data_IF_126337982492
#
_entry.id   IF_126337982492
#
_cell.length_a   1.000
_cell.length_b   1.000
_cell.length_c   1.000
_cell.angle_alpha   90.00
_cell.angle_beta   90.00
_cell.angle_gamma   90.00
#
_symmetry.space_group_name_H-M   'P 1'
#
loop_
_entity.id
_entity.type
_entity.pdbx_description
1 polymer ?
#
# COMPACT_ATOMS: atom_id res chain seq x y z
N UNK A 1 31.08 23.45 8.69
CA UNK A 1 30.36 22.37 7.94
C UNK A 1 29.30 21.88 8.53
N UNK A 2 27.88 22.31 8.36
CA UNK A 2 26.76 21.43 8.59
C UNK A 2 27.24 20.18 8.02
N UNK A 3 27.40 18.72 8.78
CA UNK A 3 27.31 17.69 8.60
C UNK A 3 25.69 17.46 7.89
N UNK A 4 25.34 17.16 6.52
CA UNK A 4 24.19 16.76 6.62
C UNK A 4 24.19 15.21 7.06
N UNK A 5 22.90 14.44 7.01
CA UNK A 5 22.71 13.02 6.49
C UNK A 5 23.74 12.53 5.78
N UNK A 6 23.71 10.96 5.60
CA UNK A 6 24.76 10.02 4.80
C UNK A 6 24.27 8.98 4.53
N UNK A 7 23.96 8.26 3.06
CA UNK A 7 23.93 7.20 2.99
C UNK A 7 24.68 6.39 2.38
N UNK A 8 24.94 5.02 2.72
CA UNK A 8 25.94 4.16 2.50
C UNK A 8 25.42 2.95 2.57
N UNK A 9 26.04 2.29 1.31
CA UNK A 9 25.71 1.15 0.32
C UNK A 9 26.91 -0.33 0.66
N UNK A 10 26.30 -0.96 1.60
CA UNK A 10 26.93 -2.04 1.88
C UNK A 10 26.52 -3.10 0.56
N UNK A 11 27.43 -3.41 -0.13
CA UNK A 11 27.42 -4.43 -1.73
C UNK A 11 26.79 -5.47 -1.85
N UNK A 12 27.68 -6.47 -0.45
CA UNK A 12 27.79 -7.87 -0.50
C UNK A 12 27.40 -8.43 1.07
N UNK A 13 26.54 -8.17 1.54
CA UNK A 13 26.06 -8.70 3.01
C UNK A 13 25.50 -10.67 2.74
N UNK A 14 26.42 -11.33 3.04
CA UNK A 14 25.98 -12.77 2.42
C UNK A 14 24.52 -13.28 3.53
N UNK A 15 24.22 -13.81 3.61
CA UNK A 15 23.02 -14.88 4.08
C UNK A 15 23.02 -16.19 3.87
N UNK A 16 23.34 -16.49 5.38
CA UNK A 16 23.47 -18.11 4.98
C UNK A 16 22.70 -18.48 4.84
N UNK A 17 21.12 -18.18 5.56
CA UNK A 17 19.84 -18.67 5.91
C UNK A 17 19.12 -18.64 4.41
N UNK A 18 19.42 -17.72 3.31
CA UNK A 18 19.18 -17.75 2.36
C UNK A 18 19.74 -18.11 1.19
N UNK A 19 21.05 -18.33 1.89
CA UNK A 19 22.78 -18.64 0.67
C UNK A 19 22.66 -17.64 -0.60
N UNK A 20 22.26 -16.58 0.03
CA UNK A 20 22.53 -15.51 -1.04
C UNK A 20 23.28 -13.60 -0.75
N UNK A 21 24.19 -13.23 -1.91
CA UNK A 21 24.38 -12.37 -1.48
C UNK A 21 23.40 -10.72 -1.62
N UNK A 22 23.67 -10.01 -0.41
CA UNK A 22 22.67 -8.92 -0.56
C UNK A 22 23.38 -7.31 -0.44
N UNK A 23 22.53 -6.46 -1.43
CA UNK A 23 22.90 -5.08 -0.95
C UNK A 23 22.23 -4.63 0.33
N UNK A 24 22.79 -3.56 1.63
CA UNK A 24 22.14 -2.91 2.62
C UNK A 24 22.21 -1.61 2.17
N UNK A 25 21.42 -0.88 2.37
CA UNK A 25 21.58 0.63 2.78
C UNK A 25 20.94 0.99 3.37
N UNK A 26 22.17 2.07 3.92
CA UNK A 26 21.68 2.49 5.58
C UNK A 26 21.76 4.11 5.67
N UNK A 27 20.74 4.67 5.89
CA UNK A 27 21.09 5.29 6.50
C UNK A 27 21.39 6.68 7.44
N UNK A 28 22.20 7.28 7.71
CA UNK A 28 22.65 7.69 9.24
C UNK A 28 22.40 9.76 9.32
N UNK A 29 21.90 9.70 9.81
CA UNK A 29 20.83 11.25 10.11
C UNK A 29 21.88 12.20 10.72
N UNK A 30 22.06 13.57 11.05
CA UNK A 30 22.68 14.85 10.84
C UNK A 30 23.57 14.81 12.01
N UNK A 31 23.07 14.28 12.83
CA UNK A 31 23.70 14.31 14.21
C UNK A 31 24.77 13.37 14.36
N UNK A 32 24.41 12.01 13.52
CA UNK A 32 25.46 10.74 13.67
C UNK A 32 26.73 11.35 13.92
N UNK A 33 28.07 12.10 13.26
CA UNK A 33 29.09 12.51 13.30
C UNK A 33 29.63 13.32 14.36
N UNK A 34 28.50 14.35 14.35
CA UNK A 34 28.79 14.57 15.44
C UNK A 34 28.27 14.34 17.19
N UNK A 35 27.49 14.16 17.13
CA UNK A 35 27.41 13.21 18.86
C UNK A 35 27.67 11.92 18.59
N UNK A 36 29.49 11.37 18.73
CA UNK A 36 29.56 9.65 19.03
C UNK A 36 28.97 9.22 20.13
N UNK A 37 28.50 9.90 20.83
CA UNK A 37 28.15 8.80 22.03
C UNK A 37 26.22 8.75 21.66
N UNK A 38 25.59 9.35 21.29
CA UNK A 38 24.29 9.42 21.18
C UNK A 38 23.77 8.04 20.07
N UNK A 39 22.60 7.25 20.72
CA UNK A 39 22.02 5.73 19.76
C UNK A 39 20.99 6.83 19.28
N UNK A 40 20.24 5.79 18.11
CA UNK A 40 19.71 6.45 17.61
C UNK A 40 18.40 5.18 17.53
N UNK A 41 17.46 4.84 17.16
CA UNK A 41 16.32 4.19 16.83
C UNK A 41 16.36 3.71 15.24
N UNK A 42 15.66 2.83 14.99
CA UNK A 42 16.34 2.07 13.95
C UNK A 42 15.02 1.56 12.74
N UNK A 43 14.90 1.72 11.73
CA UNK A 43 13.51 1.61 10.42
C UNK A 43 14.80 0.63 9.74
N UNK A 44 13.74 -0.92 9.80
CA UNK A 44 14.14 -1.50 8.91
C UNK A 44 13.30 -1.57 7.48
N UNK A 45 13.64 -1.25 6.68
CA UNK A 45 12.65 -1.62 5.29
C UNK A 45 12.67 -2.75 4.20
N UNK A 46 11.74 -3.22 3.72
CA UNK A 46 12.14 -3.91 2.90
C UNK A 46 11.94 -3.39 1.16
N UNK A 47 12.77 -3.99 0.34
CA UNK A 47 13.05 -3.50 -0.90
C UNK A 47 14.12 -2.11 -0.91
N UNK A 48 14.95 -2.14 -0.40
CA UNK A 48 15.86 -1.39 -0.15
C UNK A 48 16.32 -0.38 -1.58
N UNK A 49 16.52 -1.41 -2.50
CA UNK A 49 16.84 -0.86 -3.43
C UNK A 49 15.99 0.56 -4.22
N UNK A 50 14.72 0.41 -3.77
CA UNK A 50 13.75 1.04 -4.13
C UNK A 50 13.58 2.60 -3.23
N UNK A 51 13.75 2.47 -1.82
CA UNK A 51 13.39 3.56 -0.69
C UNK A 51 14.43 4.55 -0.65
N UNK A 52 15.73 5.12 -1.37
CA UNK A 52 16.78 6.34 -1.50
C UNK A 52 16.49 6.18 -2.69
N UNK A 53 17.16 7.39 -2.96
CA UNK A 53 18.01 8.09 -4.07
C UNK A 53 19.17 7.88 -4.80
N UNK A 54 19.46 7.80 -5.61
CA UNK A 54 18.85 7.36 -7.10
C UNK A 54 18.48 5.61 -6.78
N UNK A 55 17.08 5.41 -7.21
CA UNK A 55 16.70 3.68 -7.00
C UNK A 55 17.02 2.96 -8.29
N UNK A 56 16.94 1.70 -8.49
CA UNK A 56 17.14 1.01 -9.58
C UNK A 56 15.99 1.12 -10.53
N UNK A 57 14.90 1.59 -10.50
CA UNK A 57 14.09 1.68 -11.63
C UNK A 57 13.85 3.07 -11.62
N UNK A 58 14.57 3.99 -11.00
CA UNK A 58 13.58 5.46 -11.38
C UNK A 58 12.57 5.54 -10.52
N UNK A 59 12.49 4.93 -9.60
CA UNK A 59 11.26 5.58 -8.54
C UNK A 59 11.73 5.24 -7.32
N UNK A 60 12.07 5.91 -6.44
CA UNK A 60 11.99 5.81 -4.67
C UNK A 60 11.05 6.70 -3.94
N UNK A 61 11.29 5.56 -3.45
CA UNK A 61 10.33 6.57 -2.08
C UNK A 61 10.82 7.73 -1.64
N UNK A 62 11.90 8.00 -1.77
CA UNK A 62 12.62 9.25 -1.17
C UNK A 62 12.65 9.62 0.47
N UNK A 63 12.51 8.23 1.50
CA UNK A 63 12.37 7.93 2.62
C UNK A 63 13.59 8.89 3.67
N UNK A 64 14.79 9.20 3.04
CA UNK A 64 15.85 9.48 3.66
C UNK A 64 15.30 11.48 2.94
N UNK A 65 14.57 12.00 2.01
CA UNK A 65 14.26 13.37 1.76
C UNK A 65 13.10 13.80 2.63
N UNK A 66 12.41 12.64 2.79
CA UNK A 66 11.03 12.68 4.23
C UNK A 66 11.63 12.85 5.44
N UNK A 67 12.43 11.91 6.11
CA UNK A 67 13.47 11.78 7.27
C UNK A 67 13.91 13.41 7.44
N UNK A 68 15.05 13.72 6.54
CA UNK A 68 15.46 14.84 6.67
C UNK A 68 14.84 15.93 6.85
N UNK A 69 13.99 16.26 6.23
CA UNK A 69 12.70 17.08 6.36
C UNK A 69 12.10 17.26 7.63
N UNK A 70 11.26 16.28 7.96
CA UNK A 70 10.78 15.85 9.32
C UNK A 70 11.84 15.94 10.64
N UNK A 71 13.08 15.95 10.42
CA UNK A 71 14.32 15.73 11.59
C UNK A 71 14.28 17.56 11.74
N UNK A 72 14.87 18.36 10.04
CA UNK A 72 14.97 19.58 10.62
C UNK A 72 13.78 20.31 10.81
N UNK A 73 12.53 20.11 10.67
CA UNK A 73 11.42 20.88 11.02
C UNK A 73 11.35 20.17 12.85
N UNK A 74 12.06 19.56 13.19
CA UNK A 74 11.74 18.99 14.50
C UNK A 74 10.26 17.90 15.50
N UNK A 75 10.27 17.72 14.19
CA UNK A 75 8.83 17.31 14.04
C UNK A 75 9.15 15.10 14.55
N UNK A 76 10.36 14.50 14.28
CA UNK A 76 10.92 13.61 14.60
C UNK A 76 11.69 13.40 15.04
N UNK A 77 12.35 12.16 15.77
CA UNK A 77 13.97 11.97 16.21
C UNK A 77 14.19 11.87 15.18
N UNK A 78 15.99 12.09 15.61
CA UNK A 78 16.91 11.34 14.83
C UNK A 78 16.60 9.84 14.59
N UNK A 79 16.85 8.85 13.37
CA UNK A 79 16.56 8.01 13.35
C UNK A 79 17.44 7.34 12.24
N UNK A 80 18.34 6.06 12.35
CA UNK A 80 19.06 4.94 11.10
C UNK A 80 17.83 4.74 10.40
N UNK A 81 17.72 4.43 8.90
CA UNK A 81 16.71 3.93 8.27
C UNK A 81 17.52 2.88 7.68
N UNK A 82 17.42 1.35 7.78
CA UNK A 82 18.34 0.19 7.01
C UNK A 82 17.04 -0.30 5.92
N UNK A 83 17.76 -0.34 4.66
CA UNK A 83 17.20 -0.72 3.33
C UNK A 83 17.60 -2.24 3.03
N UNK A 84 16.80 -3.21 2.89
CA UNK A 84 17.09 -4.72 2.62
C UNK A 84 16.91 -4.88 1.06
N UNK A 85 18.06 -4.92 0.03
CA UNK A 85 17.65 -5.48 -1.16
C UNK A 85 16.89 -6.42 -1.37
N UNK A 86 15.80 -6.80 -2.34
CA UNK A 86 15.18 -7.94 -2.75
C UNK A 86 15.94 -8.57 -3.82
N UNK A 87 15.97 -10.51 -4.10
CA UNK A 87 16.25 -10.75 -5.01
C UNK A 87 15.42 -11.09 -6.35
N UNK A 88 14.78 -10.32 -6.34
CA UNK A 88 14.52 -9.74 -8.43
C UNK A 88 12.99 -10.97 -7.99
N UNK A 89 13.65 -11.79 -8.71
CA UNK A 89 12.36 -13.08 -8.98
C UNK A 89 12.06 -13.78 -7.35
N UNK A 90 12.96 -14.32 -7.18
CA UNK A 90 13.02 -14.56 -5.27
C UNK A 90 12.08 -13.67 -4.10
N UNK A 91 12.17 -12.59 -4.71
CA UNK A 91 11.18 -11.64 -3.91
C UNK A 91 9.90 -12.46 -3.01
N UNK A 92 9.17 -12.88 -4.36
CA UNK A 92 7.71 -13.61 -3.85
C UNK A 92 7.68 -14.74 -3.05
N UNK A 93 8.83 -15.51 -2.93
CA UNK A 93 9.18 -16.60 -1.91
C UNK A 93 9.51 -16.09 -0.69
N UNK A 94 10.36 -14.91 -0.69
CA UNK A 94 11.46 -14.64 0.74
C UNK A 94 10.21 -14.32 1.30
N UNK A 95 8.84 -13.19 0.95
CA UNK A 95 8.07 -12.38 1.35
C UNK A 95 6.82 -13.20 1.93
N UNK A 96 7.00 -14.17 1.46
CA UNK A 96 5.88 -15.45 1.78
C UNK A 96 5.59 -16.42 2.57
N UNK A 97 5.15 -16.10 3.86
CA UNK A 97 4.80 -17.17 4.98
C UNK A 97 3.91 -18.79 4.50
N UNK A 98 4.44 -19.45 4.86
CA UNK A 98 3.73 -20.61 4.54
C UNK A 98 2.38 -20.26 5.23
N UNK A 99 1.13 -20.97 4.85
CA UNK A 99 -0.10 -20.86 5.22
C UNK A 99 -0.57 -22.43 4.83
N UNK A 100 -0.82 -22.71 5.90
CA UNK A 100 -1.56 -24.15 6.48
C UNK A 100 -2.99 -23.72 5.25
N UNK A 101 -2.94 -25.11 4.39
CA UNK A 101 -3.82 -25.12 3.37
C UNK A 101 -4.38 -23.99 2.36
N UNK A 102 -3.60 -23.48 2.52
CA UNK A 102 -3.04 -22.29 1.06
C UNK A 102 -2.48 -22.95 0.09
N UNK A 103 -3.20 -23.00 -1.18
CA UNK A 103 -2.31 -23.77 -2.33
C UNK A 103 -2.19 -21.82 -2.91
N UNK A 104 -0.77 -21.91 -2.85
CA UNK A 104 -0.04 -20.48 -4.15
C UNK A 104 -0.29 -21.41 -5.14
N UNK A 105 -1.38 -21.17 -6.00
CA UNK A 105 -1.14 -21.40 -7.80
C UNK A 105 -0.56 -20.30 -7.84
N UNK A 106 0.17 -20.84 -9.52
CA UNK A 106 0.73 -20.60 -10.50
C UNK A 106 0.17 -18.70 -10.74
N UNK A 107 0.72 -18.56 -10.16
CA UNK A 107 0.69 -17.06 -10.79
C UNK A 107 1.33 -16.45 -11.59
N UNK A 108 2.19 -15.40 -12.78
CA UNK A 108 3.15 -15.47 -13.30
C UNK A 108 4.39 -16.20 -13.14
N UNK A 109 4.91 -16.81 -12.03
CA UNK A 109 5.68 -17.33 -11.03
C UNK A 109 5.42 -18.06 -10.08
N UNK A 110 5.70 -19.41 -10.11
CA UNK A 110 4.92 -20.02 -8.86
C UNK A 110 5.76 -19.91 -7.36
N UNK A 111 5.05 -19.69 -6.83
CA UNK A 111 5.71 -19.30 -5.33
C UNK A 111 6.27 -20.25 -4.16
N UNK A 112 7.16 -20.61 -3.94
CA UNK A 112 7.86 -21.45 -2.86
C UNK A 112 7.83 -20.48 -1.79
N UNK A 113 7.22 -20.98 -0.80
CA UNK A 113 6.94 -19.71 0.56
C UNK A 113 8.32 -20.22 1.60
N UNK A 114 9.47 -18.71 1.20
CA UNK A 114 10.30 -19.04 2.38
C UNK A 114 10.41 -17.65 3.12
N UNK A 115 9.73 -17.11 4.16
CA UNK A 115 9.28 -16.21 4.26
C UNK A 115 9.74 -16.49 5.99
N UNK A 116 9.71 -17.84 6.14
CA UNK A 116 10.31 -17.87 7.88
C UNK A 116 11.54 -18.08 7.39
N UNK A 117 12.53 -18.44 6.20
CA UNK A 117 13.90 -17.98 5.95
C UNK A 117 14.39 -16.55 6.22
N UNK A 118 13.46 -16.18 5.58
CA UNK A 118 13.90 -14.54 5.41
C UNK A 118 13.55 -13.66 6.89
N UNK A 119 13.08 -14.29 7.54
CA UNK A 119 12.47 -13.84 9.12
C UNK A 119 13.92 -14.26 10.28
N UNK A 120 14.63 -15.14 9.68
CA UNK A 120 15.89 -15.29 9.91
C UNK A 120 17.05 -14.63 10.05
N UNK A 121 17.08 -14.30 8.63
CA UNK A 121 18.14 -13.90 8.12
C UNK A 121 18.13 -12.26 8.20
N UNK A 122 16.74 -11.32 8.89
CA UNK A 122 16.52 -10.48 8.75
C UNK A 122 16.68 -9.94 10.66
N UNK A 123 16.27 -11.02 11.21
CA UNK A 123 16.63 -11.03 12.36
C UNK A 123 17.97 -11.39 13.55
N UNK A 124 18.49 -12.56 12.87
CA UNK A 124 19.00 -13.23 13.13
C UNK A 124 20.88 -12.95 12.69
N UNK A 125 20.86 -11.94 11.33
CA UNK A 125 22.08 -12.02 10.41
C UNK A 125 21.95 -10.51 10.30
N UNK A 126 21.28 -9.70 9.68
CA UNK A 126 21.26 -8.63 9.05
C UNK A 126 21.07 -7.14 10.45
N UNK A 127 20.31 -7.36 11.53
CA UNK A 127 19.50 -6.79 12.63
C UNK A 127 21.20 -6.72 13.23
N UNK A 128 21.65 -8.00 13.98
CA UNK A 128 22.96 -7.99 14.56
C UNK A 128 23.92 -7.46 14.10
N UNK A 129 23.86 -7.75 12.60
CA UNK A 129 25.56 -6.65 12.31
C UNK A 129 25.47 -5.43 12.04
N UNK A 130 23.88 -4.54 11.58
CA UNK A 130 23.58 -3.46 12.03
C UNK A 130 23.78 -2.84 13.64
N UNK A 131 23.48 -3.76 14.51
CA UNK A 131 23.80 -3.15 15.88
C UNK A 131 25.25 -2.94 16.38
N UNK A 132 26.03 -4.48 15.41
CA UNK A 132 27.47 -4.00 15.96
C UNK A 132 28.35 -3.04 14.87
N UNK A 133 27.90 -2.10 14.34
CA UNK A 133 28.38 -1.77 13.18
C UNK A 133 27.83 0.41 13.46
N UNK A 134 26.91 -0.07 13.96
CA UNK A 134 26.39 1.18 14.34
C UNK A 134 25.46 1.61 15.10
N UNK A 135 24.84 2.73 15.61
CA UNK A 135 24.88 3.18 17.12
C UNK A 135 23.40 3.24 17.36
N UNK A 136 22.88 1.99 17.09
CA UNK A 136 21.89 1.35 17.43
C UNK A 136 21.39 1.72 19.13
N UNK A 137 19.81 1.37 19.04
CA UNK A 137 18.75 1.56 20.41
C UNK A 137 18.23 0.08 19.56
N UNK A 138 18.59 -0.95 20.03
CA UNK A 138 18.51 -2.65 19.71
C UNK A 138 17.41 -3.31 19.87
N UNK A 139 16.71 -2.39 21.29
CA UNK A 139 15.65 -2.83 21.94
C UNK A 139 14.07 -2.53 20.87
N UNK A 140 12.99 -3.51 21.05
CA UNK A 140 11.66 -3.80 20.64
C UNK A 140 11.08 -2.24 20.52
N UNK A 141 11.04 -1.11 21.19
CA UNK A 141 10.56 -0.15 21.91
C UNK A 141 11.34 0.72 20.68
N UNK A 142 12.23 0.53 19.83
CA UNK A 142 13.33 1.83 19.21
C UNK A 142 13.37 1.24 18.01
N UNK A 143 12.89 -0.05 17.46
CA UNK A 143 12.60 -0.94 16.34
C UNK A 143 11.70 -0.98 15.69
N UNK A 144 11.54 -0.35 14.14
CA UNK A 144 10.26 -0.06 13.31
C UNK A 144 11.01 -1.07 12.24
N UNK A 145 9.77 -1.96 11.41
CA UNK A 145 9.53 -2.54 10.27
C UNK A 145 8.50 -2.06 9.33
N UNK A 146 9.15 -1.97 8.02
CA UNK A 146 8.65 -1.74 7.16
C UNK A 146 8.16 -2.17 5.62
N UNK A 147 7.30 -1.78 5.17
CA UNK A 147 7.49 -2.72 3.75
C UNK A 147 5.96 -2.01 2.80
N UNK A 148 5.99 -2.04 1.38
CA UNK A 148 4.87 -2.22 0.62
C UNK A 148 4.35 -3.17 0.05
N UNK A 149 2.98 -3.56 -0.44
CA UNK A 149 2.65 -4.87 -1.04
C UNK A 149 2.89 -6.18 -0.68
N UNK A 150 3.78 -6.89 -0.87
CA UNK A 150 4.15 -8.28 -0.37
C UNK A 150 5.17 -7.67 0.87
N UNK A 151 5.87 -6.81 0.59
CA UNK A 151 6.84 -6.18 1.92
C UNK A 151 5.85 -5.95 2.71
N UNK A 152 4.61 -4.99 2.99
CA UNK A 152 3.53 -5.14 3.69
C UNK A 152 3.00 -6.37 4.50
N UNK A 153 2.97 -7.24 3.44
CA UNK A 153 2.37 -8.35 3.94
C UNK A 153 3.87 -9.45 4.75
N UNK A 154 4.99 -9.37 4.48
CA UNK A 154 5.86 -9.65 4.90
C UNK A 154 6.21 -9.24 6.51
N UNK A 155 5.95 -7.56 6.17
CA UNK A 155 6.06 -7.19 7.73
C UNK A 155 4.35 -7.49 8.59
N UNK A 156 3.80 -7.36 8.15
CA UNK A 156 3.08 -8.15 9.44
C UNK A 156 2.83 -9.57 9.82
N UNK A 157 3.64 -10.32 8.97
CA UNK A 157 4.00 -11.86 9.83
C UNK A 157 5.05 -11.85 10.38
N UNK A 158 6.15 -10.77 10.28
CA UNK A 158 7.64 -10.68 10.70
C UNK A 158 7.29 -10.24 11.76
N UNK A 159 6.90 -8.85 12.14
CA UNK A 159 6.14 -8.44 13.28
C UNK A 159 5.05 -9.20 14.40
N UNK A 160 4.24 -9.58 14.00
CA UNK A 160 3.30 -10.14 14.96
C UNK A 160 4.14 -11.46 15.29
N UNK A 161 4.47 -11.80 14.62
CA UNK A 161 5.46 -13.20 15.29
C UNK A 161 6.65 -12.77 16.03
N UNK A 162 7.17 -12.22 15.83
CA UNK A 162 8.39 -10.92 16.78
C UNK A 162 8.37 -9.80 17.32
N UNK A 163 7.28 -9.88 18.34
CA UNK A 163 7.27 -8.66 18.89
C UNK A 163 8.16 -8.52 20.09
N UNK A 164 9.07 -9.06 19.83
CA UNK A 164 10.44 -9.62 20.80
C UNK A 164 11.32 -9.06 20.26
N UNK A 165 11.20 -8.44 18.74
CA UNK A 165 12.58 -7.68 17.71
C UNK A 165 11.78 -6.63 17.38
N UNK A 166 10.64 -6.25 16.94
CA UNK A 166 10.16 -5.02 16.13
C UNK A 166 8.82 -4.52 17.38
N UNK A 167 8.41 -3.53 17.37
CA UNK A 167 7.28 -3.17 18.23
C UNK A 167 6.73 -2.26 17.23
N UNK A 168 7.24 -1.77 16.09
CA UNK A 168 6.33 -0.83 15.50
C UNK A 168 6.11 -1.26 14.12
N UNK A 169 4.98 -1.33 13.29
CA UNK A 169 4.57 -1.62 11.84
C UNK A 169 4.35 -1.51 11.01
N UNK A 170 4.78 -0.82 9.71
CA UNK A 170 4.26 0.01 8.66
C UNK A 170 4.04 -1.01 7.55
N UNK A 171 2.44 -0.91 7.22
CA UNK A 171 2.04 -1.74 6.26
C UNK A 171 1.24 -0.94 5.34
N UNK A 172 2.15 -0.72 4.58
CA UNK A 172 1.84 0.25 3.35
C UNK A 172 0.89 -0.64 2.24
N UNK A 173 -0.29 -0.49 1.63
CA UNK A 173 -0.44 -1.06 0.67
C UNK A 173 -0.29 -2.42 0.76
N UNK A 174 -0.80 -3.10 2.07
CA UNK A 174 -0.55 -4.35 2.13
C UNK A 174 -0.94 -5.44 0.99
N UNK A 175 -0.17 -6.59 0.27
CA UNK A 175 -0.84 -7.74 -0.59
C UNK A 175 -1.10 -9.11 0.83
N UNK A 176 -2.52 -8.29 1.53
CA UNK A 176 -3.08 -9.59 2.16
C UNK A 176 -3.96 -10.61 1.58
N UNK A 177 -4.54 -10.34 0.28
CA UNK A 177 -5.19 -11.39 -0.08
C UNK A 177 -4.92 -11.09 -2.03
N UNK A 178 -5.00 -12.45 -2.70
CA UNK A 178 -4.85 -12.88 -3.82
C UNK A 178 -6.39 -13.07 -4.74
N UNK A 179 -6.36 -11.85 -5.74
CA UNK A 179 -7.69 -11.77 -6.13
C UNK A 179 -7.85 -12.51 -7.68
N UNK A 180 -7.75 -13.06 -8.24
CA UNK A 180 -7.90 -13.99 -9.43
C UNK A 180 -9.33 -12.91 -10.35
N UNK A 181 -8.70 -12.30 -11.09
CA UNK A 181 -9.61 -11.17 -12.29
C UNK A 181 -10.73 -11.93 -12.85
N UNK A 182 -10.57 -12.79 -13.50
CA UNK A 182 -11.55 -14.11 -14.52
C UNK A 182 -12.66 -14.36 -13.28
N UNK A 183 -12.33 -14.66 -12.38
CA UNK A 183 -13.43 -15.36 -11.77
C UNK A 183 -13.85 -14.36 -10.26
N UNK A 184 -13.14 -13.48 -9.61
CA UNK A 184 -13.01 -13.31 -8.60
C UNK A 184 -12.93 -13.48 -6.99
N UNK A 185 -12.04 -15.14 -7.33
CA UNK A 185 -12.11 -15.58 -6.18
C UNK A 185 -10.74 -14.99 -5.31
N UNK A 186 -10.97 -14.80 -4.27
CA UNK A 186 -10.51 -14.38 -3.29
C UNK A 186 -9.41 -15.25 -1.88
N UNK A 187 -8.20 -15.40 -2.12
CA UNK A 187 -7.55 -16.28 -1.18
C UNK A 187 -6.94 -15.21 -0.24
N UNK A 188 -6.79 -15.89 0.75
CA UNK A 188 -6.01 -14.73 1.74
C UNK A 188 -4.41 -15.77 1.98
N UNK A 189 -3.71 -14.24 1.73
CA UNK A 189 -2.72 -14.42 1.82
C UNK A 189 -1.53 -14.28 3.51
N UNK A 190 -2.55 -13.89 4.84
CA UNK A 190 -1.55 -13.55 5.60
C UNK A 190 -2.25 -14.60 6.85
N UNK A 191 -1.89 -14.83 7.98
CA UNK A 191 -1.86 -15.66 9.15
C UNK A 191 -3.39 -14.90 10.51
N UNK A 192 -3.81 -15.42 10.50
CA UNK A 192 -4.73 -14.64 11.58
C UNK A 192 -4.35 -15.24 12.85
N UNK A 193 -3.85 -13.74 13.29
CA UNK A 193 -3.90 -13.75 15.36
C UNK A 193 -5.03 -13.55 15.67
N UNK A 194 -4.99 -14.25 16.90
CA UNK A 194 -5.97 -14.35 17.80
C UNK A 194 -5.65 -14.02 19.33
N UNK A 195 -4.32 -13.27 19.57
CA UNK A 195 -4.35 -12.77 20.88
C UNK A 195 -3.11 -11.83 20.34
N UNK A 196 -3.39 -10.42 21.17
CA UNK A 196 -2.35 -9.25 20.95
C UNK A 196 -1.50 -9.44 21.25
N UNK A 197 -0.44 -8.75 20.23
CA UNK A 197 0.95 -8.82 20.48
C UNK A 197 1.34 -7.48 21.36
N UNK A 198 2.34 -7.42 21.67
CA UNK A 198 2.80 -6.21 22.42
C UNK A 198 3.62 -5.07 22.25
N UNK A 199 2.79 -5.15 20.46
CA UNK A 199 3.51 -4.16 19.63
C UNK A 199 3.13 -2.47 19.85
N UNK A 200 3.83 -1.74 19.91
CA UNK A 200 3.57 -0.27 20.43
C UNK A 200 3.16 0.53 19.36
N UNK A 201 3.56 0.48 18.12
CA UNK A 201 2.60 1.06 17.02
C UNK A 201 2.73 0.26 15.74
N UNK A 202 1.26 0.27 15.02
CA UNK A 202 0.65 -0.35 14.04
C UNK A 202 0.60 0.80 12.92
N UNK A 203 0.91 1.07 11.73
CA UNK A 203 0.39 2.08 10.85
C UNK A 203 0.15 1.11 9.59
N UNK A 204 -1.29 1.25 9.11
CA UNK A 204 -1.64 0.32 8.05
C UNK A 204 -2.17 1.20 6.76
N UNK A 205 -1.87 1.56 5.69
CA UNK A 205 -2.43 1.69 4.36
C UNK A 205 -3.11 1.14 3.46
N UNK A 206 -3.42 2.04 2.35
CA UNK A 206 -4.17 1.65 1.07
C UNK A 206 -4.34 3.47 0.20
N UNK A 207 -4.10 3.04 -1.08
CA UNK A 207 -4.87 3.83 -2.02
C UNK A 207 -6.57 3.16 -2.46
N UNK A 208 -6.77 4.46 -3.20
CA UNK A 208 -8.40 4.31 -3.58
C UNK A 208 -8.18 3.48 -5.08
N UNK A 209 -6.72 3.67 -6.07
CA UNK A 209 -6.71 3.53 -7.41
C UNK A 209 -5.83 2.27 -7.22
N UNK A 210 -5.75 1.17 -6.01
CA UNK A 210 -5.29 -0.05 -6.30
C UNK A 210 -5.84 -1.01 -6.72
N UNK A 211 -6.77 -1.29 -7.24
CA UNK A 211 -7.95 -1.57 -8.03
C UNK A 211 -8.23 -3.13 -7.83
N UNK A 212 -8.14 -4.62 -8.01
CA UNK A 212 -7.67 -5.38 -7.53
C UNK A 212 -7.00 -6.39 -7.05
N UNK A 213 -5.96 -5.59 -6.81
CA UNK A 213 -4.31 -5.72 -6.87
C UNK A 213 -4.72 -5.59 -5.20
N UNK A 214 -4.81 -4.80 -4.35
CA UNK A 214 -5.34 -4.29 -3.19
C UNK A 214 -6.88 -3.62 -2.51
N UNK A 215 -7.65 -4.29 -2.40
CA UNK A 215 -8.53 -3.96 -1.62
C UNK A 215 -8.93 -3.52 -0.56
N UNK A 216 -9.45 -2.19 -0.42
CA UNK A 216 -10.25 -1.48 1.54
C UNK A 216 -10.81 -2.70 1.81
N UNK A 217 -11.49 -3.24 1.40
CA UNK A 217 -12.28 -4.36 2.46
C UNK A 217 -11.66 -5.35 3.04
N UNK A 218 -10.04 -5.51 1.90
CA UNK A 218 -9.54 -6.72 2.59
C UNK A 218 -8.36 -6.18 3.66
N UNK A 219 -7.63 -5.38 3.43
CA UNK A 219 -6.90 -4.37 4.31
C UNK A 219 -7.87 -3.65 5.74
N UNK A 220 -9.02 -3.28 5.19
CA UNK A 220 -9.79 -3.31 6.34
C UNK A 220 -10.36 -3.89 7.21
N UNK A 221 -10.44 -5.37 6.68
CA UNK A 221 -11.04 -6.50 7.38
C UNK A 221 -10.07 -6.91 8.66
N UNK A 222 -8.25 -6.58 8.27
CA UNK A 222 -7.15 -7.23 8.38
C UNK A 222 -7.53 -5.75 9.69
N UNK A 223 -7.54 -4.62 9.64
CA UNK A 223 -7.94 -3.34 11.06
C UNK A 223 -8.53 -3.97 11.46
N UNK A 224 -9.75 -4.38 11.32
CA UNK A 224 -11.00 -4.81 12.28
C UNK A 224 -10.72 -5.62 13.03
N UNK A 225 -9.75 -6.54 12.41
CA UNK A 225 -9.39 -8.00 13.06
C UNK A 225 -8.38 -7.67 14.45
N UNK A 226 -7.59 -6.85 13.84
CA UNK A 226 -6.49 -5.99 14.91
C UNK A 226 -7.71 -5.38 15.89
N UNK A 227 -8.36 -4.15 15.94
CA UNK A 227 -9.26 -3.75 16.48
C UNK A 227 -9.93 -4.83 17.63
N UNK A 228 -10.28 -6.25 17.11
CA UNK A 228 -10.94 -7.10 17.99
C UNK A 228 -10.07 -7.25 18.99
N UNK A 229 -8.58 -7.46 18.37
CA UNK A 229 -7.65 -8.08 19.41
C UNK A 229 -7.33 -7.32 20.42
N UNK A 230 -7.72 -5.60 20.62
CA UNK A 230 -7.89 -4.79 21.36
C UNK A 230 -6.73 -3.47 21.67
N UNK A 231 -6.19 -4.04 20.06
CA UNK A 231 -5.45 -2.35 19.53
C UNK A 231 -6.15 -0.95 19.78
N UNK A 232 -5.42 -0.04 20.26
CA UNK A 232 -6.29 1.46 20.58
C UNK A 232 -6.64 2.16 18.95
N UNK A 233 -7.47 2.10 18.49
CA UNK A 233 -7.69 2.91 17.30
C UNK A 233 -6.93 4.44 17.03
N UNK A 234 -6.59 4.78 16.32
CA UNK A 234 -6.10 5.99 16.03
C UNK A 234 -4.53 7.02 17.20
N UNK A 235 -4.64 6.02 17.57
CA UNK A 235 -2.74 5.73 18.55
C UNK A 235 -2.07 4.57 18.19
N UNK A 236 -2.89 3.09 18.61
CA UNK A 236 -1.70 2.15 19.25
C UNK A 236 -2.16 1.36 17.53
N UNK A 237 -3.23 1.57 16.49
CA UNK A 237 -3.48 1.07 15.44
C UNK A 237 -3.83 2.39 14.24
N UNK A 238 -3.45 3.02 13.69
CA UNK A 238 -3.41 4.36 12.58
C UNK A 238 -3.98 3.39 11.21
N UNK A 239 -4.87 3.96 10.92
CA UNK A 239 -5.14 3.42 9.31
C UNK A 239 -5.30 4.76 8.39
N UNK A 240 -4.96 4.71 7.22
CA UNK A 240 -5.52 5.64 5.89
C UNK A 240 -6.09 4.88 4.87
N UNK A 241 -6.83 5.16 4.49
CA UNK A 241 -7.55 4.95 2.72
C UNK A 241 -7.37 6.10 2.08
N UNK A 242 -6.35 6.53 1.21
CA UNK A 242 -6.14 7.73 0.83
C UNK A 242 -6.63 7.41 -0.50
N UNK A 243 -7.60 8.89 -1.37
CA UNK A 243 -8.55 8.77 -2.20
C UNK A 243 -7.37 9.32 -3.09
N UNK A 244 -7.44 8.87 -4.37
CA UNK A 244 -6.41 8.63 -6.01
C UNK A 244 -5.19 8.48 -5.89
N UNK A 245 -4.73 7.79 -4.77
CA UNK A 245 -3.41 6.85 -4.72
C UNK A 245 -3.46 5.28 -5.58
N UNK A 246 -2.40 5.30 -6.18
CA UNK A 246 -2.41 3.79 -6.72
C UNK A 246 -0.61 3.31 -6.07
N UNK A 247 -1.28 1.84 -6.49
CA UNK A 247 -0.41 0.97 -6.40
C UNK A 247 1.44 1.03 -6.73
N UNK A 248 1.96 2.52 -6.25
CA UNK A 248 3.25 3.03 -6.87
C UNK A 248 4.39 3.45 -6.44
N UNK A 249 5.58 3.45 -6.44
CA UNK A 249 6.19 4.19 -5.68
C UNK A 249 5.95 5.71 -5.44
N UNK A 250 5.75 6.63 -6.50
CA UNK A 250 5.52 7.99 -6.05
C UNK A 250 4.18 8.26 -4.91
N UNK A 251 2.89 7.30 -5.48
CA UNK A 251 1.89 7.43 -3.89
C UNK A 251 2.53 6.58 -2.59
N UNK A 252 3.59 5.95 -2.38
CA UNK A 252 4.05 5.78 -1.36
C UNK A 252 4.88 6.57 -0.74
N UNK A 253 5.76 7.48 -1.59
CA UNK A 253 6.38 8.88 -1.35
C UNK A 253 5.38 9.66 -0.53
N UNK A 254 4.35 9.67 -1.33
CA UNK A 254 3.76 11.18 -0.89
C UNK A 254 3.05 10.72 0.74
N UNK A 255 2.97 9.45 1.07
CA UNK A 255 2.39 9.20 2.17
C UNK A 255 3.12 8.65 3.22
N UNK A 256 4.90 8.40 2.96
CA UNK A 256 5.63 7.85 4.05
C UNK A 256 5.87 8.90 5.23
N UNK A 257 5.82 10.23 4.99
CA UNK A 257 5.82 11.04 6.15
C UNK A 257 4.84 10.65 7.25
N UNK A 258 3.93 10.12 7.02
CA UNK A 258 2.79 9.41 7.69
C UNK A 258 3.18 8.70 9.18
N UNK A 259 3.35 7.50 8.62
CA UNK A 259 4.19 6.09 9.25
C UNK A 259 5.61 6.65 9.88
N UNK A 260 6.31 7.72 9.56
CA UNK A 260 7.32 8.28 9.91
C UNK A 260 6.98 9.09 11.07
N UNK A 261 6.02 10.02 11.41
CA UNK A 261 5.90 10.96 12.07
C UNK A 261 4.93 9.67 13.46
N UNK A 262 4.16 8.77 12.87
CA UNK A 262 3.79 7.70 14.00
C UNK A 262 4.47 7.01 14.87
N UNK A 263 5.59 6.91 14.55
CA UNK A 263 6.62 6.01 14.53
C UNK A 263 7.48 6.59 15.87
N UNK A 264 7.78 7.88 15.43
CA UNK A 264 9.12 8.36 15.54
C UNK A 264 9.13 10.03 15.94
N UNK A 265 7.67 10.34 15.86
CA UNK A 265 7.17 12.02 15.66
C UNK A 265 6.26 12.14 16.69
N UNK A 266 5.15 13.19 15.98
CA UNK A 266 4.47 13.58 16.34
C UNK A 266 3.60 14.29 15.49
N UNK A 267 2.53 13.85 15.15
CA UNK A 267 1.13 13.71 14.56
C UNK A 267 0.93 15.65 14.40
N UNK A 268 1.14 16.48 15.20
CA UNK A 268 0.99 17.91 15.33
C UNK A 268 -0.34 18.00 15.53
N UNK A 269 -1.36 19.46 15.37
CA UNK A 269 -2.32 19.93 15.73
C UNK A 269 -3.68 19.52 14.65
N UNK A 270 -4.88 18.77 14.28
CA UNK A 270 -5.81 18.64 13.11
C UNK A 270 -5.78 19.99 12.62
N UNK A 271 -5.69 19.90 11.34
CA UNK A 271 -5.80 21.53 10.94
C UNK A 271 -7.21 21.33 9.59
N UNK A 272 -7.51 20.04 9.42
CA UNK A 272 -8.84 19.99 8.66
C UNK A 272 -9.37 18.08 9.05
N UNK A 273 -10.48 18.03 8.46
CA UNK A 273 -11.56 16.92 8.69
C UNK A 273 -12.26 16.93 6.79
N UNK A 274 -12.34 15.58 6.17
CA UNK A 274 -12.86 15.40 5.01
C UNK A 274 -13.44 14.52 5.22
N UNK A 275 -14.63 14.25 4.16
CA UNK A 275 -15.67 12.86 4.52
C UNK A 275 -15.59 12.41 3.02
N UNK A 276 -15.27 11.28 2.70
CA UNK A 276 -14.83 10.33 1.37
C UNK A 276 -15.59 9.59 1.52
N UNK A 277 -16.43 8.90 0.52
CA UNK A 277 -17.02 7.79 -0.04
C UNK A 277 -17.67 7.47 -0.58
N UNK A 278 -18.98 6.28 -1.34
CA UNK A 278 -20.07 6.58 -2.30
C UNK A 278 -20.87 7.52 -1.69
N UNK A 279 -21.40 8.22 -2.92
CA UNK A 279 -22.65 9.15 -2.54
C UNK A 279 -23.77 8.53 -3.16
N UNK A 280 -23.96 7.25 -3.82
CA UNK A 280 -24.57 6.52 -3.87
C UNK A 280 -25.06 5.13 -3.49
N UNK A 281 -25.99 4.82 -2.69
CA UNK A 281 -25.86 3.25 -2.41
C UNK A 281 -27.28 2.65 -2.29
N UNK A 282 -27.02 1.13 -1.98
CA UNK A 282 -28.27 0.55 -2.33
C UNK A 282 -28.90 -0.25 -1.03
N UNK A 283 -30.07 -0.37 -1.03
CA UNK A 283 -30.76 -1.62 0.21
C UNK A 283 -30.13 -2.92 -0.19
N UNK A 284 -30.65 -3.29 -1.30
CA UNK A 284 -29.84 -4.39 -2.18
C UNK A 284 -28.44 -3.94 -3.36
N UNK A 285 -27.02 -4.20 -2.82
CA UNK A 285 -25.90 -3.60 -3.25
C UNK A 285 -24.86 -3.92 -2.44
N UNK A 286 -23.49 -3.35 -2.43
CA UNK A 286 -22.28 -3.89 -1.85
C UNK A 286 -22.18 -2.96 -0.66
N UNK A 287 -21.66 -3.42 0.47
CA UNK A 287 -21.55 -2.77 1.54
C UNK A 287 -20.42 -1.59 1.30
N UNK A 288 -21.08 -0.41 1.38
CA UNK A 288 -20.54 0.99 1.20
C UNK A 288 -19.55 1.46 2.79
N UNK A 289 -18.34 1.72 2.87
CA UNK A 289 -18.08 2.22 3.85
C UNK A 289 -17.61 3.91 4.24
N UNK A 290 -18.02 4.80 4.51
CA UNK A 290 -17.61 6.39 4.17
C UNK A 290 -16.25 6.52 5.22
N UNK A 291 -15.41 7.50 4.19
CA UNK A 291 -13.70 7.35 5.11
C UNK A 291 -13.77 9.12 5.38
N UNK A 292 -13.82 8.94 6.57
CA UNK A 292 -13.40 10.50 7.36
C UNK A 292 -11.81 10.80 7.44
N UNK A 293 -11.27 11.33 6.62
CA UNK A 293 -9.98 11.57 6.42
C UNK A 293 -9.88 12.91 7.42
N UNK A 294 -8.69 12.58 8.92
CA UNK A 294 -7.95 14.17 9.66
C UNK A 294 -6.98 14.06 9.05
N UNK A 295 -7.05 15.49 8.74
CA UNK A 295 -5.44 15.81 8.04
C UNK A 295 -5.12 17.00 9.27
N UNK A 296 -3.42 17.13 9.66
CA UNK A 296 -2.46 17.66 10.74
C UNK A 296 -1.87 18.84 9.83
N UNK A 297 -1.65 19.72 10.77
CA UNK A 297 -0.43 20.75 10.21
C UNK A 297 0.88 20.04 10.28
N UNK A 298 0.59 19.14 10.11
CA UNK A 298 2.56 18.28 9.83
C UNK A 298 2.26 17.72 8.11
N UNK A 299 1.16 17.87 7.24
CA UNK A 299 0.63 16.81 6.36
C UNK A 299 0.59 15.14 6.70
N UNK A 300 0.46 15.06 8.65
CA UNK A 300 0.08 13.97 8.51
C UNK A 300 -1.71 13.64 8.33
N UNK A 301 -2.00 12.63 7.83
CA UNK A 301 -3.55 11.97 7.34
C UNK A 301 -3.43 11.18 7.93
N UNK A 302 -5.22 10.74 8.69
CA UNK A 302 -5.32 9.24 9.17
C UNK A 302 -6.71 9.28 8.29
N UNK A 303 -6.90 7.89 7.76
CA UNK A 303 -8.81 7.80 8.59
C UNK A 303 -9.23 7.64 9.92
N UNK A 304 -9.98 8.11 10.22
CA UNK A 304 -10.68 7.81 11.51
C UNK A 304 -11.49 6.60 11.70
N UNK A 305 -11.21 5.44 12.45
CA UNK A 305 -11.16 4.02 12.52
C UNK A 305 -12.74 3.96 13.02
N UNK A 306 -13.00 4.87 14.18
CA UNK A 306 -14.26 5.35 14.68
C UNK A 306 -14.43 6.42 14.77
N UNK A 307 -15.68 6.90 14.08
CA UNK A 307 -16.06 8.36 14.29
C UNK A 307 -17.83 8.51 14.55
N UNK A 308 -18.24 9.50 14.67
CA UNK A 308 -19.79 9.73 15.30
C UNK A 308 -20.56 10.62 14.13
N UNK A 309 -21.01 9.52 13.59
CA UNK A 309 -22.20 10.28 12.02
C UNK A 309 -23.62 10.42 12.72
N UNK A 310 -23.66 11.67 12.01
CA UNK A 310 -25.31 11.83 12.32
C UNK A 310 -26.15 11.86 10.90
N UNK A 311 -27.09 11.37 11.04
CA UNK A 311 -27.93 11.26 8.82
C UNK A 311 -29.17 12.29 9.52
N UNK A 312 -29.12 13.27 8.43
CA UNK A 312 -30.37 13.96 8.15
C UNK A 312 -32.01 13.91 8.46
N UNK A 313 -31.47 12.27 7.81
CA UNK A 313 -32.81 11.93 7.92
C UNK A 313 -32.38 10.25 8.02
N UNK A 314 -32.52 10.20 9.43
CA UNK A 314 -32.24 8.05 9.71
C UNK A 314 -33.02 7.56 9.35
N UNK A 315 -34.60 7.68 8.65
CA UNK A 315 -35.64 7.04 7.77
C UNK A 315 -34.79 6.18 6.28
N UNK A 316 -33.86 7.34 5.83
CA UNK A 316 -33.49 6.91 4.52
C UNK A 316 -31.89 5.59 5.20
N UNK A 317 -31.52 6.26 6.21
CA UNK A 317 -29.96 5.25 6.50
C UNK A 317 -29.53 5.71 7.72
N UNK A 318 -28.82 4.77 7.97
CA UNK A 318 -27.99 5.24 9.30
C UNK A 318 -26.63 5.29 8.84
N UNK A 319 -25.60 5.04 9.88
CA UNK A 319 -24.01 4.64 9.40
C UNK A 319 -23.47 4.32 11.02
N UNK A 320 -22.78 3.53 10.63
CA UNK A 320 -22.22 3.07 12.30
C UNK A 320 -21.14 3.47 12.41
N UNK A 321 -20.30 3.69 13.94
CA UNK A 321 -19.13 4.08 14.22
C UNK A 321 -18.24 4.02 13.19
N UNK A 322 -17.87 2.20 12.59
CA UNK A 322 -16.56 2.46 11.56
C UNK A 322 -17.06 3.16 9.90
N UNK A 323 -17.93 3.46 10.17
CA UNK A 323 -18.76 4.40 8.67
C UNK A 323 -19.58 3.50 8.02
N UNK A 324 -19.69 2.53 8.34
CA UNK A 324 -20.03 1.39 7.21
C UNK A 324 -22.27 1.73 7.40
N UNK A 325 -22.56 2.48 5.79
CA UNK A 325 -23.68 3.04 5.43
C UNK A 325 -24.77 1.28 5.95
N UNK A 326 -25.86 1.35 6.64
CA UNK A 326 -26.90 1.11 6.32
C UNK A 326 -28.04 1.82 5.02
N UNK A 327 -27.84 1.49 4.34
CA UNK A 327 -29.15 1.65 3.61
C UNK A 327 -30.92 1.37 4.30
N UNK A 328 -31.67 2.02 4.41
CA UNK A 328 -32.93 1.60 4.57
C UNK A 328 -34.33 1.90 3.93
N UNK A 329 -33.88 2.93 4.02
CA UNK A 329 -34.99 3.74 2.87
C UNK A 329 -34.39 4.31 1.35
N UNK A 330 -35.01 3.91 -0.03
CA UNK A 330 -34.85 5.02 -0.93
C UNK A 330 -35.22 6.64 -1.09
N UNK A 331 -33.83 7.75 -1.21
CA UNK A 331 -34.10 9.07 -0.59
C UNK A 331 -32.95 9.39 -0.57
N UNK A 332 -32.97 10.84 -0.48
CA UNK A 332 -31.62 11.46 -0.65
C UNK A 332 -31.92 12.15 0.51
N UNK A 333 -30.59 12.24 1.15
CA UNK A 333 -30.38 12.76 2.92
C UNK A 333 -28.79 13.18 2.53
N UNK A 334 -28.12 13.74 3.94
CA UNK A 334 -27.16 13.95 4.15
C UNK A 334 -26.35 13.70 5.74
N UNK A 335 -25.20 12.99 4.94
CA UNK A 335 -24.15 12.23 6.25
C UNK A 335 -23.32 13.34 6.76
N UNK A 336 -23.37 13.97 8.43
CA UNK A 336 -22.48 14.35 8.47
C UNK A 336 -21.67 13.97 9.66
N UNK A 337 -20.34 13.93 9.82
CA UNK A 337 -19.26 13.40 10.78
C UNK A 337 -18.65 14.15 11.63
N UNK A 338 -18.48 13.88 12.95
CA UNK A 338 -17.52 14.70 13.89
C UNK A 338 -16.51 14.06 14.67
N UNK A 339 -15.09 14.42 13.82
CA UNK A 339 -14.15 14.34 14.37
C UNK A 339 -12.70 14.39 15.36
N UNK A 340 -11.97 14.38 16.00
CA UNK A 340 -11.35 15.45 16.25
C UNK A 340 -11.52 16.76 16.40
N UNK A 341 -12.69 17.07 17.27
CA UNK A 341 -13.28 18.26 16.83
C UNK A 341 -13.21 19.36 15.79
N UNK A 342 -13.67 18.39 14.81
CA UNK A 342 -14.02 19.09 13.44
C UNK A 342 -15.37 18.03 12.71
N UNK A 343 -15.78 18.93 12.22
CA UNK A 343 -17.04 18.41 11.33
C UNK A 343 -16.88 18.40 9.49
N UNK A 344 -17.58 17.51 9.34
CA UNK A 344 -17.75 17.21 7.29
C UNK A 344 -19.26 16.51 7.22
N UNK A 345 -19.36 17.00 6.01
CA UNK A 345 -20.74 16.51 5.36
C UNK A 345 -20.40 15.97 4.04
N UNK A 346 -21.47 15.26 3.43
CA UNK A 346 -21.74 14.41 2.29
C UNK A 346 -23.21 14.08 2.05
N UNK A 347 -23.30 14.55 0.53
CA UNK A 347 -24.55 13.53 0.08
C UNK A 347 -24.95 12.48 0.20
N UNK A 348 -25.82 12.01 0.60
CA UNK A 348 -26.21 10.40 0.15
C UNK A 348 -26.93 10.50 -0.45
N UNK A 349 -27.54 9.39 -1.25
CA UNK A 349 -28.68 8.80 -2.09
C UNK A 349 -29.03 7.36 -1.95
N UNK A 350 -29.85 7.23 -1.26
CA UNK A 350 -30.14 5.60 -1.03
C UNK A 350 -31.20 5.34 -2.48
N UNK A 351 -30.65 3.96 -2.80
CA UNK A 351 -31.60 3.06 -3.75
C UNK A 351 -32.01 2.17 -3.55
N UNK A 352 -33.16 1.67 -4.14
CA UNK A 352 -33.12 0.51 -3.91
C UNK A 352 -32.94 -0.92 -4.19
N UNK A 353 -31.96 -0.59 -5.40
CA UNK A 353 -31.10 -1.78 -6.04
C UNK A 353 -29.77 -0.93 -6.26
N UNK A 354 -28.80 -1.42 -6.31
CA UNK A 354 -27.68 -0.97 -7.14
C UNK A 354 -26.75 -2.30 -7.55
N UNK A 355 -26.06 -2.30 -8.71
CA UNK A 355 -25.44 -3.14 -9.00
C UNK A 355 -24.24 -3.55 -8.14
N UNK A 356 -23.54 -5.16 -7.99
CA UNK A 356 -22.53 -5.29 -7.03
C UNK A 356 -21.27 -5.20 -7.91
N UNK A 357 -21.42 -5.44 -9.42
CA UNK A 357 -20.53 -5.45 -10.22
C UNK A 357 -20.90 -4.50 -11.38
N UNK A 358 -19.86 -3.78 -12.28
CA UNK A 358 -19.71 -3.63 -13.60
C UNK A 358 -19.37 -4.67 -14.90
N UNK A 359 -20.11 -4.59 -15.39
CA UNK A 359 -19.29 -5.41 -17.01
C UNK A 359 -18.70 -4.45 -17.75
N UNK A 360 -17.34 -4.42 -17.80
CA UNK A 360 -16.33 -3.88 -18.95
C UNK A 360 -16.26 -4.35 -19.81
N UNK A 361 -16.06 -4.42 -20.66
CA UNK A 361 -15.57 -4.42 -21.90
C UNK A 361 -14.46 -3.59 -22.76
N UNK A 362 -13.08 -4.26 -22.56
CA UNK A 362 -12.11 -3.04 -23.14
C UNK A 362 -11.76 -3.38 -24.46
N UNK A 363 -11.29 -2.80 -25.26
CA UNK A 363 -11.15 -2.40 -26.57
C UNK A 363 -9.57 -1.30 -26.82
N UNK A 364 -8.69 -2.39 -27.14
CA UNK A 364 -7.45 -1.61 -27.31
C UNK A 364 -6.99 -1.29 -28.77
N UNK A 365 -6.98 -0.68 -29.82
CA UNK A 365 -6.48 -0.32 -31.21
C UNK A 365 -5.11 0.15 -30.55
N UNK A 366 -4.24 -1.14 -31.78
CA UNK A 366 -3.02 -0.93 -31.79
C UNK A 366 -2.36 0.09 -32.84
N UNK A 367 -1.08 0.32 -33.05
CA UNK A 367 -0.31 0.79 -33.89
C UNK A 367 -0.21 -0.10 -35.05
N UNK A 368 0.03 0.28 -36.57
CA UNK A 368 0.17 -1.08 -37.44
C UNK A 368 1.50 -1.80 -37.51
N UNK A 369 2.70 -1.49 -36.65
CA UNK A 369 3.90 -1.94 -35.98
C UNK A 369 3.80 -2.57 -35.10
N UNK A 370 2.64 -3.00 -34.39
CA UNK A 370 2.57 -3.74 -33.56
C UNK A 370 2.41 -5.45 -33.70
N UNK A 371 3.27 -6.25 -33.25
CA UNK A 371 3.57 -7.21 -33.63
C UNK A 371 2.38 -8.32 -33.75
N UNK A 372 1.79 -9.49 -34.57
CA UNK A 372 1.19 -10.30 -34.47
C UNK A 372 1.05 -11.15 -33.67
N UNK A 373 2.01 -11.89 -33.08
CA UNK A 373 1.95 -13.03 -32.08
C UNK A 373 2.07 -11.88 -30.45
N UNK A 374 2.60 -11.26 -30.19
CA UNK A 374 2.86 -10.69 -28.79
C UNK A 374 1.54 -10.75 -28.11
N UNK A 375 1.19 -10.97 -26.63
CA UNK A 375 0.14 -10.54 -25.83
C UNK A 375 0.23 -9.48 -25.18
N UNK A 376 -0.31 -8.58 -25.66
CA UNK A 376 -1.18 -7.13 -24.56
C UNK A 376 -1.65 -7.31 -23.08
N UNK A 377 -1.76 -6.26 -22.25
CA UNK A 377 -1.76 -6.47 -21.15
C UNK A 377 -2.49 -4.74 -20.83
N UNK A 378 -3.67 -4.94 -20.55
CA UNK A 378 -4.34 -3.33 -20.07
C UNK A 378 -4.66 -3.68 -18.41
N UNK A 379 -3.60 -3.89 -17.42
CA UNK A 379 -3.48 -4.33 -16.14
C UNK A 379 -4.12 -6.17 -16.05
N UNK A 380 -4.85 -6.25 -17.16
CA UNK A 380 -5.20 -8.08 -17.51
C UNK A 380 -5.10 -8.43 -18.78
N UNK A 381 -4.64 -9.66 -18.96
CA UNK A 381 -4.08 -10.11 -20.43
C UNK A 381 -5.34 -10.02 -21.26
N UNK A 382 -4.76 -9.19 -22.50
CA UNK A 382 -6.15 -9.30 -23.33
C UNK A 382 -6.38 -10.50 -24.87
N UNK A 383 -7.23 -10.30 -25.19
CA UNK A 383 -7.30 -11.49 -26.61
C UNK A 383 -7.12 -10.25 -27.67
N UNK A 384 -6.33 -10.73 -28.55
CA UNK A 384 -6.47 -10.19 -30.37
C UNK A 384 -7.70 -10.80 -30.70
N UNK A 385 -8.14 -9.71 -31.34
CA UNK A 385 -9.74 -9.58 -32.45
C UNK A 385 -9.01 -10.31 -33.63
N UNK A 386 -9.83 -11.59 -34.44
CA UNK A 386 -9.44 -12.01 -35.64
C UNK A 386 -9.69 -10.99 -36.76
N UNK A 387 -9.02 -10.49 -37.42
CA UNK A 387 -9.18 -9.90 -38.71
C UNK A 387 -9.21 -8.22 -38.58
N UNK A 388 -8.74 -8.20 -37.05
CA UNK A 388 -8.96 -6.26 -37.08
C UNK A 388 -7.29 -6.33 -35.78
N UNK A 389 -7.15 -4.93 -36.06
CA UNK A 389 -6.56 -4.23 -35.40
C UNK A 389 -6.24 -4.14 -33.82
N UNK A 390 -7.03 -4.74 -33.40
CA UNK A 390 -7.88 -4.50 -31.84
C UNK A 390 -7.61 -5.96 -30.98
N UNK A 391 -7.20 -5.36 -29.71
CA UNK A 391 -7.13 -6.33 -28.63
C UNK A 391 -8.37 -5.90 -27.56
N UNK A 392 -8.81 -7.31 -27.16
CA UNK A 392 -9.98 -6.95 -26.40
C UNK A 392 -10.07 -7.82 -25.61
N UNK A 393 -10.85 -7.07 -23.78
CA UNK A 393 -11.16 -7.93 -22.64
C UNK A 393 -12.83 -7.86 -22.25
N UNK A 394 -13.04 -8.70 -21.64
CA UNK A 394 -14.47 -8.69 -21.05
C UNK A 394 -14.51 -8.83 -19.80
N UNK A 395 -14.83 -8.00 -18.38
CA UNK A 395 -14.19 -8.19 -17.01
C UNK A 395 -15.26 -7.71 -16.17
N UNK A 396 -15.79 -8.34 -15.50
CA UNK A 396 -16.83 -8.36 -14.47
C UNK A 396 -15.67 -7.50 -13.33
N UNK A 397 -16.41 -6.24 -13.04
CA UNK A 397 -15.50 -5.78 -12.13
C UNK A 397 -16.49 -5.35 -10.71
N UNK A 398 -16.14 -5.34 -9.81
CA UNK A 398 -16.80 -4.69 -8.52
C UNK A 398 -17.14 -3.09 -8.75
N UNK A 399 -18.49 -2.82 -8.23
CA UNK A 399 -18.65 -1.63 -8.26
C UNK A 399 -17.37 -0.73 -7.26
N UNK A 400 -17.35 0.71 -7.73
CA UNK A 400 -16.52 1.90 -7.42
C UNK A 400 -14.90 1.02 -7.55
N UNK A 401 -14.65 0.10 -7.93
CA UNK A 401 -13.06 -0.06 -8.23
C UNK A 401 -12.43 0.63 -9.19
N UNK A 402 -11.35 1.36 -8.27
CA UNK A 402 -10.80 2.24 -9.23
C UNK A 402 -9.21 1.96 -9.25
N UNK A 403 -8.86 1.79 -10.71
CA UNK A 403 -7.26 1.54 -11.07
C UNK A 403 -6.74 2.70 -11.77
N UNK A 404 -5.13 2.31 -11.55
CA UNK A 404 -4.61 3.02 -12.44
C UNK A 404 -3.34 1.92 -13.22
N UNK A 405 -3.66 1.88 -14.72
CA UNK A 405 -2.89 1.39 -15.88
C UNK A 405 -2.37 1.14 -16.69
N UNK A 406 -1.14 0.72 -17.38
CA UNK A 406 -0.72 0.97 -18.54
C UNK A 406 -0.98 -0.15 -19.65
N UNK A 407 -0.73 0.09 -20.84
CA UNK A 407 -1.08 -0.96 -21.90
C UNK A 407 -0.03 -1.00 -22.17
N UNK A 408 0.93 -2.59 -21.81
CA UNK A 408 2.11 -3.17 -22.39
C UNK A 408 2.08 -4.36 -22.75
N UNK A 409 3.09 -4.71 -23.29
CA UNK A 409 3.13 -5.65 -24.28
C UNK A 409 3.97 -6.94 -23.36
N UNK A 410 3.94 -7.96 -23.88
CA UNK A 410 4.43 -8.93 -23.31
C UNK A 410 6.42 -8.90 -23.19
N UNK A 411 6.43 -8.50 -24.40
CA UNK A 411 8.17 -7.70 -24.02
C UNK A 411 8.62 -6.79 -23.20
N UNK A 412 7.60 -5.98 -22.20
CA UNK A 412 8.14 -5.63 -21.29
C UNK A 412 8.00 -3.84 -21.67
N UNK A 413 7.89 -3.58 -23.22
CA UNK A 413 7.70 -1.88 -23.73
C UNK A 413 6.30 -1.89 -23.41
N UNK A 414 6.10 -0.43 -23.42
CA UNK A 414 4.68 0.48 -23.33
C UNK A 414 4.14 1.22 -23.47
N UNK A 415 2.92 1.90 -23.64
CA UNK A 415 2.15 2.78 -24.31
C UNK A 415 3.04 4.48 -24.17
N UNK A 416 3.80 4.74 -25.23
CA UNK A 416 4.23 6.39 -24.76
C UNK A 416 3.24 7.55 -26.06
N UNK A 417 3.37 8.51 -25.45
CA UNK A 417 3.13 9.39 -26.00
C UNK A 417 3.83 9.77 -27.46
N UNK A 418 3.29 11.24 -27.82
CA UNK A 418 3.93 11.76 -28.85
C UNK A 418 5.51 12.30 -28.58
N UNK A 419 5.41 13.13 -27.28
CA UNK A 419 6.98 12.87 -26.47
C UNK A 419 8.21 11.46 -26.19
N UNK A 420 7.73 10.72 -26.06
CA UNK A 420 8.12 9.37 -26.11
C UNK A 420 7.86 9.13 -24.37
N UNK A 421 6.80 9.60 -23.82
CA UNK A 421 6.76 9.57 -22.27
C UNK A 421 5.66 8.69 -22.32
N UNK A 422 5.78 7.20 -20.93
CA UNK A 422 4.65 6.46 -20.64
C UNK A 422 3.21 6.94 -20.64
N UNK A 423 2.27 6.62 -21.46
CA UNK A 423 1.17 7.03 -20.69
C UNK A 423 0.22 6.33 -19.71
N UNK A 424 0.17 7.02 -19.02
CA UNK A 424 -0.51 6.41 -17.85
C UNK A 424 -2.10 6.59 -18.03
N UNK A 425 -2.97 5.53 -17.26
CA UNK A 425 -4.58 5.28 -17.80
C UNK A 425 -5.14 5.56 -15.95
N UNK A 426 -6.20 6.16 -16.34
CA UNK A 426 -7.25 5.70 -14.94
C UNK A 426 -8.46 4.83 -15.25
N UNK A 427 -8.95 4.22 -14.71
CA UNK A 427 -10.45 4.01 -14.61
C UNK A 427 -11.06 3.52 -13.28
N UNK A 428 -12.68 4.29 -13.35
CA UNK A 428 -13.19 3.87 -12.15
C UNK A 428 -14.58 3.06 -12.65
N UNK A 429 -14.62 2.06 -11.82
CA UNK A 429 -15.87 1.33 -12.69
C UNK A 429 -17.70 1.93 -11.83
N UNK A 430 -18.06 2.45 -12.22
CA UNK A 430 -19.34 3.11 -11.75
C UNK A 430 -20.36 2.70 -12.36
N UNK A 431 -20.25 2.36 -13.85
CA UNK A 431 -21.20 1.34 -14.16
C UNK A 431 -20.65 0.57 -15.68
N UNK A 432 -21.74 -0.20 -16.41
CA UNK A 432 -21.37 -1.22 -17.34
C UNK A 432 -21.26 -0.25 -18.88
N UNK A 433 -19.97 -0.69 -19.36
CA UNK A 433 -19.66 0.31 -20.29
C UNK A 433 -18.68 -0.82 -21.22
N UNK A 434 -17.93 0.43 -22.22
CA UNK A 434 -16.65 0.16 -23.14
C UNK A 434 -15.47 0.95 -23.08
N UNK A 435 -14.60 0.51 -22.79
CA UNK A 435 -13.42 1.22 -22.82
C UNK A 435 -12.55 1.00 -23.93
N UNK A 436 -12.78 2.42 -24.91
CA UNK A 436 -11.81 2.28 -26.09
C UNK A 436 -10.97 3.19 -26.08
N UNK A 437 -9.23 2.03 -26.22
CA UNK A 437 -8.03 2.86 -26.27
C UNK A 437 -7.52 2.67 -27.31
N UNK A 438 -6.96 4.17 -27.30
CA UNK A 438 -6.18 3.60 -28.84
C UNK A 438 -4.64 4.09 -28.10
N UNK A 439 -3.67 3.02 -28.83
CA UNK A 439 -2.36 3.24 -28.48
C UNK A 439 -1.63 3.87 -29.58
N UNK A 440 -0.97 5.16 -29.59
CA UNK A 440 -0.19 5.81 -30.70
C UNK A 440 0.79 5.00 -31.22
N UNK A 441 2.11 4.80 -30.35
CA UNK A 441 3.14 4.25 -30.13
C UNK A 441 3.20 2.77 -29.26
N UNK A 442 4.69 2.53 -29.00
CA UNK A 442 5.31 1.74 -28.77
C UNK A 442 6.54 2.58 -27.56
N UNK A 443 6.74 2.27 -26.68
CA UNK A 443 8.57 2.46 -25.91
C UNK A 443 9.52 1.54 -26.46
N UNK A 444 10.35 2.52 -26.84
CA UNK A 444 11.82 1.62 -27.11
C UNK A 444 12.26 0.49 -26.21
N UNK A 445 12.68 -0.65 -26.61
CA UNK A 445 13.35 -1.70 -25.88
C UNK A 445 14.70 -0.68 -25.24
N UNK A 446 14.67 -0.84 -23.95
CA UNK A 446 15.75 -0.81 -22.89
C UNK A 446 16.57 -1.64 -23.30
N UNK A 447 17.36 -2.17 -23.97
CA UNK A 447 18.40 -3.02 -24.08
C UNK A 447 19.13 -3.72 -23.33
#
# INVERSE_FOLDING_TARGET
MESGSSIFRMERFHSEYLNNDRELFVYLPPSYQREPNRRYPVLYMHDGQNIFHPAFNGYSWNVHAAADRLIAERRMEEIIIVGISNMGMERADEFTHDLEGVRYQDDKFPVQPRGHLYERFLIEEVKPYVDALFRTQPEPEHTALMGSSRGGQVTYHIGLLRPDVFSMLGLISPYLYCVYPETLEEVTLYHTFTVKQPLKKIWIDLGSREGLLVMEKHVREVTEKLLDLGYEADDELVYLYEPGAAHVEKDWEERVSAPLLHFFGHRGQTSSLTLHGAQEVGITGPTCRLNPIIEFDSGFKMSALRAVYRVADEHIAQVRDDGTVIPLQPGDTEVTVQADGREASLPLRVREEIPTHVALDIVVHVPSDTPEGLKLYAWFPLTREQGRRAFTARLRIPLHTEWVFQVSREDGSVEVDGEGVPVERCYQADKDGTLEIFVERWSERKG
#
